data_IF_799918491184
#
_entry.id   IF_799918491184
#
_cell.length_a   1.000
_cell.length_b   1.000
_cell.length_c   1.000
_cell.angle_alpha   90.00
_cell.angle_beta   90.00
_cell.angle_gamma   90.00
#
_symmetry.space_group_name_H-M   'P 1'
#
loop_
_entity.id
_entity.type
_entity.pdbx_description
1 polymer ?
#
# COMPACT_ATOMS: atom_id res chain seq x y z
N UNK A 1 -14.90 -19.16 -5.42
CA UNK A 1 -14.58 -18.28 -5.35
C UNK A 1 -14.77 -16.91 -5.93
N UNK A 2 -14.54 -15.62 -5.03
CA UNK A 2 -15.00 -14.40 -5.42
C UNK A 2 -14.19 -14.52 -6.88
N UNK A 3 -13.13 -14.45 -6.93
CA UNK A 3 -12.10 -14.17 -8.62
C UNK A 3 -12.44 -14.99 -9.52
N UNK A 4 -13.00 -16.55 -9.41
CA UNK A 4 -13.83 -17.58 -10.20
C UNK A 4 -15.17 -16.79 -10.68
N UNK A 5 -16.01 -16.01 -10.39
CA UNK A 5 -17.00 -15.31 -10.38
C UNK A 5 -16.82 -14.25 -11.42
N UNK A 6 -16.34 -13.42 -10.59
CA UNK A 6 -15.51 -11.84 -11.55
C UNK A 6 -14.74 -12.63 -12.93
N UNK A 7 -13.87 -13.71 -13.11
CA UNK A 7 -13.51 -13.94 -14.35
C UNK A 7 -14.63 -14.80 -15.09
N UNK A 8 -15.70 -15.52 -14.51
CA UNK A 8 -16.81 -15.99 -15.84
C UNK A 8 -17.46 -14.72 -16.28
N UNK A 9 -17.49 -13.44 -15.39
CA UNK A 9 -18.44 -12.28 -15.57
C UNK A 9 -17.74 -11.58 -16.72
N UNK A 10 -16.22 -11.65 -16.77
CA UNK A 10 -15.54 -10.79 -17.35
C UNK A 10 -15.13 -11.40 -18.75
N UNK A 11 -15.17 -12.69 -18.96
CA UNK A 11 -15.56 -13.62 -20.10
C UNK A 11 -16.85 -12.96 -21.11
N UNK A 12 -17.96 -13.35 -20.07
CA UNK A 12 -19.27 -12.95 -21.10
C UNK A 12 -19.12 -11.44 -21.55
N UNK A 13 -18.76 -10.31 -20.97
CA UNK A 13 -18.78 -9.07 -20.95
C UNK A 13 -17.69 -9.05 -22.28
N UNK A 14 -16.98 -10.36 -22.49
CA UNK A 14 -15.88 -10.22 -23.55
C UNK A 14 -14.89 -8.67 -23.19
N UNK A 15 -14.37 -8.52 -21.36
CA UNK A 15 -13.49 -7.59 -21.53
C UNK A 15 -12.26 -8.57 -21.21
N UNK A 16 -10.81 -8.01 -21.26
CA UNK A 16 -9.85 -8.73 -20.97
C UNK A 16 -9.09 -8.18 -19.78
N UNK A 17 -9.11 -9.35 -18.90
CA UNK A 17 -8.62 -9.03 -17.30
C UNK A 17 -7.59 -9.82 -16.92
N UNK A 18 -6.11 -9.61 -16.55
CA UNK A 18 -5.30 -10.53 -16.11
C UNK A 18 -5.90 -11.02 -14.41
N UNK A 19 -6.00 -13.02 -14.59
CA UNK A 19 -6.01 -13.44 -13.53
C UNK A 19 -5.22 -12.59 -12.27
N UNK A 20 -4.60 -12.10 -12.39
CA UNK A 20 -3.95 -11.71 -10.87
C UNK A 20 -4.33 -10.55 -10.50
N UNK A 21 -4.72 -9.74 -11.47
CA UNK A 21 -6.34 -8.71 -11.42
C UNK A 21 -7.32 -9.21 -10.47
N UNK A 22 -8.09 -9.39 -10.84
CA UNK A 22 -9.21 -10.31 -10.72
C UNK A 22 -8.99 -11.03 -9.14
N UNK A 23 -7.62 -11.73 -8.65
CA UNK A 23 -7.43 -11.85 -7.48
C UNK A 23 -7.29 -11.14 -6.66
N UNK A 24 -6.23 -10.14 -7.05
CA UNK A 24 -6.06 -8.52 -6.49
C UNK A 24 -7.47 -8.14 -5.85
N UNK A 25 -8.50 -7.54 -7.03
CA UNK A 25 -9.51 -7.44 -6.44
C UNK A 25 -10.63 -8.04 -5.77
N UNK A 26 -10.58 -8.60 -5.55
CA UNK A 26 -10.96 -9.95 -4.58
C UNK A 26 -10.57 -10.04 -3.39
N UNK A 27 -9.38 -10.19 -3.11
CA UNK A 27 -8.74 -9.45 -1.86
C UNK A 27 -8.67 -8.13 -0.95
N UNK A 28 -9.08 -7.58 -1.90
CA UNK A 28 -9.34 -6.14 -1.79
C UNK A 28 -10.79 -5.79 -1.12
N UNK A 29 -11.75 -6.59 -1.87
CA UNK A 29 -13.02 -6.73 -1.34
C UNK A 29 -13.55 -7.53 -0.28
N UNK A 30 -12.63 -7.95 0.41
CA UNK A 30 -12.83 -8.86 1.79
C UNK A 30 -13.38 -10.08 1.97
N UNK A 31 -13.93 -10.71 0.85
CA UNK A 31 -15.26 -11.21 1.07
C UNK A 31 -16.41 -11.27 0.41
N UNK A 32 -16.47 -9.37 0.31
CA UNK A 32 -17.83 -9.22 -0.18
C UNK A 32 -17.74 -9.24 -2.20
N UNK A 33 -18.79 -9.86 -2.39
CA UNK A 33 -19.22 -9.71 -3.96
C UNK A 33 -19.70 -8.98 -4.30
N UNK A 34 -20.37 -7.72 -3.06
CA UNK A 34 -20.99 -6.73 -4.10
C UNK A 34 -19.77 -5.91 -4.07
N UNK A 35 -18.89 -5.73 -3.06
CA UNK A 35 -17.87 -5.07 -3.23
C UNK A 35 -16.97 -5.30 -3.91
N UNK A 36 -16.67 -6.07 -5.07
CA UNK A 36 -15.79 -6.77 -5.76
C UNK A 36 -16.04 -6.36 -6.97
N UNK A 37 -17.55 -6.54 -7.61
CA UNK A 37 -17.77 -5.84 -8.61
C UNK A 37 -18.01 -4.47 -8.50
N UNK A 38 -18.11 -3.74 -7.44
CA UNK A 38 -18.15 -2.14 -7.73
C UNK A 38 -16.79 -1.59 -7.44
N UNK A 39 -15.59 -2.25 -7.42
CA UNK A 39 -14.15 -2.31 -7.28
C UNK A 39 -13.70 -2.84 -8.57
N UNK A 40 -14.49 -3.52 -9.32
CA UNK A 40 -14.05 -4.28 -10.85
C UNK A 40 -14.41 -3.70 -11.73
N UNK A 41 -15.98 -2.93 -11.48
CA UNK A 41 -16.51 -1.48 -12.66
C UNK A 41 -16.38 -0.73 -12.36
N UNK A 42 -15.24 -0.35 -11.10
CA UNK A 42 -14.31 0.96 -11.13
C UNK A 42 -13.31 1.41 -11.82
N UNK A 43 -12.27 0.09 -11.68
CA UNK A 43 -11.14 -0.22 -12.72
C UNK A 43 -11.32 0.08 -13.92
N UNK A 44 -12.50 -0.79 -14.79
CA UNK A 44 -12.72 -1.12 -15.92
C UNK A 44 -12.99 0.62 -16.32
N UNK A 45 -13.49 0.93 -15.90
CA UNK A 45 -14.27 2.74 -16.39
C UNK A 45 -13.41 3.28 -16.12
N UNK A 46 -12.23 3.13 -15.70
CA UNK A 46 -10.87 4.11 -15.83
C UNK A 46 -10.37 3.68 -16.54
N UNK A 47 -10.13 2.39 -17.50
CA UNK A 47 -9.24 1.87 -18.81
C UNK A 47 -10.37 1.49 -19.54
N UNK A 48 -10.74 2.38 -20.08
CA UNK A 48 -12.57 2.03 -20.90
C UNK A 48 -11.75 1.81 -22.46
N UNK A 49 -12.02 0.06 -22.52
CA UNK A 49 -11.55 -0.01 -24.04
C UNK A 49 -10.42 -1.36 -23.61
N UNK A 50 -9.13 -0.79 -22.75
CA UNK A 50 -7.77 -1.53 -22.39
C UNK A 50 -8.33 -2.73 -21.59
N UNK A 51 -7.26 -3.70 -21.76
CA UNK A 51 -6.95 -5.08 -21.34
C UNK A 51 -6.53 -4.58 -19.69
N UNK A 52 -7.30 -4.83 -18.48
CA UNK A 52 -7.49 -4.67 -17.54
C UNK A 52 -5.93 -5.56 -16.61
N UNK A 53 -5.05 -4.99 -16.17
CA UNK A 53 -3.58 -5.79 -15.85
C UNK A 53 -3.62 -5.61 -14.89
N UNK A 54 -2.97 -5.92 -13.80
CA UNK A 54 -2.65 -5.98 -12.46
C UNK A 54 -2.08 -4.96 -11.79
N UNK A 55 -1.37 -4.59 -12.36
CA UNK A 55 -0.46 -3.26 -12.72
C UNK A 55 -1.82 -1.81 -12.53
N UNK A 56 -2.21 -1.57 -13.46
CA UNK A 56 -3.39 -0.96 -13.63
C UNK A 56 -4.77 -1.33 -12.37
N UNK A 57 -5.21 -2.70 -11.82
CA UNK A 57 -5.56 -2.61 -11.06
C UNK A 57 -5.24 -2.06 -9.32
N UNK A 58 -3.68 -2.38 -9.19
CA UNK A 58 -2.92 -1.62 -8.04
C UNK A 58 -3.34 0.00 -7.86
N UNK A 59 -3.12 0.56 -9.38
CA UNK A 59 -3.00 1.80 -9.52
C UNK A 59 -3.96 2.61 -8.92
N UNK A 60 -5.49 2.15 -9.20
CA UNK A 60 -6.86 2.24 -9.27
C UNK A 60 -7.60 2.06 -8.30
N UNK A 61 -7.31 0.93 -7.26
CA UNK A 61 -7.44 0.17 -6.01
C UNK A 61 -6.66 0.57 -5.38
N UNK A 62 -5.13 0.73 -4.95
CA UNK A 62 -4.20 0.63 -4.61
C UNK A 62 -3.79 1.83 -3.96
N UNK A 63 -4.57 3.05 -3.89
CA UNK A 63 -4.61 4.25 -3.78
C UNK A 63 -4.18 4.49 -2.14
N UNK A 64 -3.34 3.80 -1.58
CA UNK A 64 -2.41 4.01 -0.63
C UNK A 64 -1.26 4.79 -1.44
N UNK A 65 -0.85 5.88 -0.95
CA UNK A 65 -0.06 6.82 -1.77
C UNK A 65 1.42 6.26 -1.38
N UNK A 66 1.65 5.22 -1.91
CA UNK A 66 3.41 4.95 -1.65
C UNK A 66 3.98 5.98 -1.61
N UNK A 67 3.84 6.88 -2.70
CA UNK A 67 4.93 7.60 -3.16
C UNK A 67 5.27 8.37 -1.55
N UNK A 68 4.35 9.00 -0.97
CA UNK A 68 4.45 9.51 0.50
C UNK A 68 5.36 8.63 1.24
N UNK A 69 4.85 7.50 1.49
CA UNK A 69 5.78 6.47 2.56
C UNK A 69 7.04 6.19 1.92
N UNK A 70 7.37 6.14 0.37
CA UNK A 70 8.92 6.02 -0.07
C UNK A 70 9.57 7.66 -0.13
N UNK A 71 8.65 8.50 0.20
CA UNK A 71 9.52 10.06 0.51
C UNK A 71 10.06 9.84 2.21
N UNK A 72 9.18 9.70 2.78
CA UNK A 72 9.53 10.18 4.15
C UNK A 72 10.44 8.40 4.77
N UNK A 73 10.66 7.42 3.80
CA UNK A 73 11.46 6.41 3.94
C UNK A 73 13.03 7.04 3.89
N UNK A 74 13.05 7.67 2.38
CA UNK A 74 14.39 8.08 2.28
C UNK A 74 14.71 9.09 2.93
N UNK A 75 13.92 10.40 3.25
CA UNK A 75 14.06 11.24 4.10
C UNK A 75 14.99 10.71 5.59
N UNK A 76 14.06 9.57 5.87
CA UNK A 76 15.00 8.92 7.14
C UNK A 76 16.14 8.16 6.91
N UNK A 77 16.37 7.64 5.75
CA UNK A 77 17.46 6.94 5.46
C UNK A 77 18.49 8.12 5.11
N UNK A 78 18.55 8.77 4.71
CA UNK A 78 19.56 9.95 4.61
C UNK A 78 19.75 11.06 5.67
N UNK A 79 19.10 10.46 6.81
CA UNK A 79 19.05 11.63 7.75
C UNK A 79 18.36 13.21 7.62
N UNK A 80 17.87 13.12 6.91
CA UNK A 80 17.09 14.40 6.57
C UNK A 80 15.88 14.84 7.58
N UNK A 81 16.22 15.23 8.55
CA UNK A 81 15.60 15.64 9.49
C UNK A 81 14.25 16.77 9.10
N UNK A 82 14.99 17.73 8.46
CA UNK A 82 14.03 19.08 7.84
C UNK A 82 12.84 18.19 6.69
N UNK A 83 13.50 17.19 6.07
CA UNK A 83 12.79 16.87 5.30
C UNK A 83 11.60 16.05 5.70
N UNK A 84 11.64 15.25 6.68
CA UNK A 84 10.61 14.81 7.33
C UNK A 84 9.76 15.81 8.13
N UNK A 85 9.80 16.84 8.46
CA UNK A 85 9.20 17.72 9.51
C UNK A 85 8.41 18.19 8.54
N UNK A 86 8.65 19.03 7.49
CA UNK A 86 7.37 18.97 6.33
C UNK A 86 6.95 18.07 5.29
N UNK A 87 7.50 16.99 5.22
CA UNK A 87 6.09 15.81 4.53
C UNK A 87 5.26 15.85 6.13
N UNK A 88 5.46 15.62 7.16
CA UNK A 88 4.72 15.50 8.64
C UNK A 88 3.66 17.01 8.22
N UNK A 89 4.29 17.75 8.10
CA UNK A 89 3.29 18.84 7.96
C UNK A 89 2.42 19.29 6.72
N UNK A 90 2.99 19.03 5.19
CA UNK A 90 1.81 18.77 4.45
C UNK A 90 1.10 17.23 4.53
N UNK A 91 1.33 16.61 5.13
CA UNK A 91 0.22 15.12 5.53
C UNK A 91 -0.39 15.85 6.48
N UNK A 92 -0.58 16.95 7.57
CA UNK A 92 -1.70 17.19 8.36
C UNK A 92 -2.09 18.08 7.76
N UNK A 93 -1.29 18.76 7.07
CA UNK A 93 -2.36 19.81 6.53
C UNK A 93 -3.26 19.36 5.21
N UNK A 94 -2.94 18.27 4.87
CA UNK A 94 -3.94 17.59 4.02
C UNK A 94 -5.08 16.88 4.71
N UNK A 95 -5.28 17.07 5.70
CA UNK A 95 -6.10 16.45 6.94
C UNK A 95 -6.21 14.71 6.78
N UNK A 96 -5.02 14.19 6.62
CA UNK A 96 -4.99 12.81 6.97
C UNK A 96 -4.31 13.14 8.28
N UNK A 97 -4.69 11.39 8.59
CA UNK A 97 -4.81 11.01 10.26
C UNK A 97 -3.51 10.58 10.62
N UNK A 98 -2.92 11.05 10.95
CA UNK A 98 -1.28 10.47 11.92
C UNK A 98 -1.25 9.57 11.82
N UNK A 99 -2.49 8.78 12.20
CA UNK A 99 -2.33 7.24 13.32
C UNK A 99 -2.58 6.66 11.41
N UNK A 100 -3.26 6.88 10.70
CA UNK A 100 -3.29 5.79 9.45
C UNK A 100 -1.87 6.03 8.79
N UNK A 101 -1.54 7.34 8.22
CA UNK A 101 -0.10 7.52 8.14
C UNK A 101 1.04 6.62 8.48
N UNK A 102 1.20 6.80 9.98
CA UNK A 102 2.37 5.70 10.55
C UNK A 102 2.27 4.11 10.66
N UNK A 103 0.79 3.70 10.68
CA UNK A 103 0.37 2.32 10.24
C UNK A 103 0.75 2.32 9.24
N UNK A 104 0.33 2.68 7.55
CA UNK A 104 0.66 2.77 6.55
C UNK A 104 2.16 2.72 6.31
N UNK A 105 3.31 3.81 6.70
CA UNK A 105 4.15 3.76 7.14
C UNK A 105 5.07 2.51 7.64
N UNK A 106 4.50 1.38 8.67
CA UNK A 106 5.20 0.15 9.02
C UNK A 106 4.49 -0.73 7.99
N UNK A 107 3.89 -0.84 7.48
CA UNK A 107 3.32 -1.76 6.54
C UNK A 107 4.39 -1.45 5.07
N UNK A 108 4.61 -0.43 4.61
CA UNK A 108 5.98 -0.07 3.56
C UNK A 108 6.97 -1.12 4.09
N UNK A 109 7.70 -0.05 5.13
CA UNK A 109 8.78 -0.79 5.84
C UNK A 109 8.99 -2.24 5.82
N UNK A 110 7.80 -2.72 6.33
CA UNK A 110 7.47 -4.34 6.04
C UNK A 110 7.62 -5.18 5.09
N UNK A 111 7.06 -4.66 3.95
CA UNK A 111 7.32 -4.61 2.42
C UNK A 111 8.84 -4.49 2.26
N UNK A 112 9.34 -3.31 2.66
CA UNK A 112 10.56 -3.35 2.23
C UNK A 112 11.83 -4.59 2.85
N UNK A 113 11.59 -4.82 4.17
CA UNK A 113 12.02 -6.14 4.99
C UNK A 113 11.75 -7.45 4.04
N UNK A 114 10.57 -7.32 3.45
CA UNK A 114 9.84 -8.89 2.60
C UNK A 114 10.76 -9.25 1.57
N UNK A 115 10.88 -8.06 0.65
CA UNK A 115 11.58 -7.94 -0.65
C UNK A 115 13.25 -7.84 0.51
N UNK A 116 13.89 -7.25 0.97
CA UNK A 116 15.30 -7.65 1.23
C UNK A 116 15.81 -8.97 1.86
N UNK A 117 14.74 -9.83 2.56
CA UNK A 117 15.39 -10.78 2.82
C UNK A 117 15.04 -11.90 1.69
N UNK A 118 14.10 -12.03 0.45
CA UNK A 118 14.07 -13.08 0.01
C UNK A 118 13.92 -12.67 -1.25
N UNK A 119 14.42 -13.37 -2.64
CA UNK A 119 14.06 -12.96 -4.29
C UNK A 119 12.31 -13.59 -4.45
N UNK A 120 11.99 -14.18 -3.53
CA UNK A 120 10.51 -14.25 -3.62
C UNK A 120 9.44 -13.72 -3.07
N UNK A 121 10.01 -12.48 -2.11
CA UNK A 121 9.49 -11.75 -1.07
C UNK A 121 8.87 -10.61 -2.41
N UNK A 122 9.61 -10.37 -3.39
CA UNK A 122 9.11 -9.60 -4.52
C UNK A 122 7.61 -10.17 -4.92
N UNK A 123 6.89 -11.34 -4.56
CA UNK A 123 5.50 -11.88 -5.29
C UNK A 123 4.53 -12.05 -4.10
N UNK A 124 5.16 -11.92 -2.87
CA UNK A 124 4.08 -11.49 -1.80
C UNK A 124 4.18 -10.45 -1.28
N UNK A 125 4.10 -9.32 -1.89
CA UNK A 125 4.21 -7.77 -1.97
C UNK A 125 2.97 -7.51 -3.09
N UNK A 126 2.12 -7.05 -2.63
CA UNK A 126 1.20 -6.30 -3.53
C UNK A 126 1.19 -4.94 -4.01
N UNK A 127 2.15 -4.85 -5.34
CA UNK A 127 2.74 -3.55 -5.58
C UNK A 127 2.66 -3.44 -7.29
N UNK A 128 2.37 -2.47 -7.70
CA UNK A 128 3.02 -2.26 -9.19
C UNK A 128 4.12 -2.81 -9.85
N UNK A 129 4.91 -3.35 -10.90
CA UNK A 129 6.19 -3.36 -11.27
C UNK A 129 7.07 -2.47 -10.94
N UNK A 130 6.80 -1.56 -11.34
CA UNK A 130 7.64 -0.22 -10.89
C UNK A 130 7.95 0.46 -9.21
N UNK A 131 6.36 0.18 -8.62
CA UNK A 131 6.68 0.27 -7.03
C UNK A 131 7.41 -0.98 -6.69
N UNK A 132 7.37 -2.09 -6.93
CA UNK A 132 8.68 -2.99 -6.69
C UNK A 132 10.20 -2.61 -6.99
N UNK A 133 9.80 -2.19 -8.52
CA UNK A 133 11.34 -1.86 -8.74
C UNK A 133 12.24 -1.09 -7.99
N UNK A 134 11.50 0.18 -7.31
CA UNK A 134 11.63 1.94 -6.23
C UNK A 134 12.29 0.47 -4.79
N UNK A 135 11.43 -0.49 -4.65
CA UNK A 135 11.49 -0.82 -3.56
C UNK A 135 12.63 -1.39 -3.01
N UNK A 136 13.00 -2.69 -4.12
CA UNK A 136 14.09 -3.06 -4.30
C UNK A 136 15.26 -1.81 -4.39
N UNK A 137 15.11 -0.70 -5.31
CA UNK A 137 16.38 0.44 -4.41
C UNK A 137 16.46 0.82 -3.35
N UNK A 138 15.07 1.04 -2.73
CA UNK A 138 15.21 1.31 -1.70
C UNK A 138 15.87 0.55 -0.31
N UNK A 139 15.54 -1.01 -0.75
CA UNK A 139 15.96 -2.00 0.38
C UNK A 139 17.41 -1.97 0.34
N UNK A 140 18.57 -1.02 -0.66
CA UNK A 140 20.00 -0.76 -0.61
C UNK A 140 20.50 0.24 0.39
N UNK A 141 19.36 1.13 0.80
CA UNK A 141 19.69 2.49 1.89
C UNK A 141 19.67 2.06 3.05
N UNK A 142 19.11 1.09 3.39
CA UNK A 142 19.04 0.69 5.38
C UNK A 142 19.07 -0.45 5.36
N UNK A 143 20.18 -1.15 5.93
CA UNK A 143 19.70 -2.97 6.36
C UNK A 143 18.57 -3.41 7.08
N UNK A 144 18.48 -4.61 7.59
CA UNK A 144 17.63 -5.43 7.78
C UNK A 144 17.63 -4.78 9.47
N UNK A 145 18.47 -4.54 10.30
CA UNK A 145 18.38 -4.63 11.67
C UNK A 145 17.73 -2.90 11.66
N UNK A 146 18.02 -2.08 10.93
CA UNK A 146 17.80 -0.59 10.43
C UNK A 146 15.85 -0.30 10.57
N UNK A 147 15.63 -1.44 9.03
CA UNK A 147 14.20 -1.61 8.66
C UNK A 147 13.17 -1.88 10.35
N UNK A 148 14.12 -3.27 11.29
CA UNK A 148 13.21 -3.59 12.50
C UNK A 148 13.35 -2.58 13.41
N UNK A 149 14.73 -1.48 13.36
CA UNK A 149 14.47 -0.86 14.28
C UNK A 149 13.43 0.56 13.83
N UNK A 150 13.59 1.06 12.60
CA UNK A 150 12.10 1.74 12.38
C UNK A 150 10.85 1.24 12.55
N UNK A 151 10.97 -0.16 12.20
CA UNK A 151 9.35 -0.78 12.44
C UNK A 151 8.86 -0.69 14.27
N UNK A 152 9.73 -1.17 14.74
CA UNK A 152 9.74 -1.06 16.11
C UNK A 152 9.80 0.67 16.74
N UNK A 153 10.18 1.34 16.26
CA UNK A 153 10.19 2.70 17.36
C UNK A 153 8.58 3.64 16.57
N UNK A 154 8.24 3.15 15.35
CA UNK A 154 6.70 3.70 14.84
C UNK A 154 6.11 2.74 15.81
N UNK A 155 5.90 1.57 15.66
CA UNK A 155 4.99 0.77 16.58
C UNK A 155 4.47 1.08 17.65
N UNK A 156 5.84 1.43 18.66
CA UNK A 156 5.48 2.15 19.90
C UNK A 156 5.11 3.43 19.60
N UNK A 157 5.28 4.42 18.73
CA UNK A 157 4.96 5.61 18.43
C UNK A 157 3.13 5.06 18.18
N UNK A 158 3.11 4.22 17.10
CA UNK A 158 1.06 3.96 17.17
C UNK A 158 0.72 3.81 18.14
N UNK A 159 1.06 2.94 18.97
CA UNK A 159 0.20 2.99 20.18
C UNK A 159 -0.03 4.32 21.26
N UNK A 160 1.40 4.84 21.30
CA UNK A 160 1.41 5.82 22.35
C UNK A 160 0.15 7.03 22.14
N UNK A 161 0.02 7.34 20.61
CA UNK A 161 -0.94 8.24 19.94
C UNK A 161 -2.28 7.46 19.96
N UNK A 162 -2.38 6.00 19.82
CA UNK A 162 -3.68 5.12 20.48
C UNK A 162 -4.01 5.79 21.71
N UNK A 163 -3.19 5.77 23.11
CA UNK A 163 -3.58 5.82 24.26
C UNK A 163 -3.51 7.60 24.33
N UNK A 164 -3.12 8.30 23.74
CA UNK A 164 -3.05 9.71 23.99
C UNK A 164 -4.98 10.29 23.37
N UNK A 165 -5.09 9.19 22.17
CA UNK A 165 -6.25 10.13 21.74
C UNK A 165 -7.67 9.75 22.75
N UNK A 166 -7.47 8.52 23.06
CA UNK A 166 -8.23 7.79 24.36
C UNK A 166 -8.50 8.72 25.26
N UNK A 167 -7.52 9.40 25.77
CA UNK A 167 -7.46 9.80 26.77
C UNK A 167 -8.48 11.50 26.58
N UNK A 168 -8.24 11.53 25.62
CA UNK A 168 -8.99 12.72 25.20
C UNK A 168 -10.05 12.54 25.05
N UNK A 169 -11.00 11.92 24.40
CA UNK A 169 -11.95 11.12 24.65
C UNK A 169 -13.04 11.21 26.29
N UNK A 170 -12.15 10.53 27.14
CA UNK A 170 -12.76 10.67 28.70
C UNK A 170 -12.80 11.66 29.24
N UNK A 171 -12.03 13.16 29.10
CA UNK A 171 -12.71 14.13 29.42
C UNK A 171 -13.64 15.28 28.76
#
# INVERSE_FOLDING_TARGET
>A
TIADRLKDLMQREQIEVEEKALRYIAKVADGSMRDALSLLDQCIAFYLGEKLTYDKAIEVLGAVDTAVYSRMFNCMAELDVMGCVKLLDEIMISGRDLNQFITGLIWYLRNLMIISVSSAGREMVDASTEQLEQMEQETKKVDETGLIRYIRILSELSNQIKYATQKRVLT
#
